data_IF_476296306538
#
_entry.id   IF_476296306538
#
_cell.length_a   1.000
_cell.length_b   1.000
_cell.length_c   1.000
_cell.angle_alpha   90.00
_cell.angle_beta   90.00
_cell.angle_gamma   90.00
#
_symmetry.space_group_name_H-M   'P 1'
#
loop_
_entity.id
_entity.type
_entity.pdbx_description
1 polymer ?
#
# COMPACT_ATOMS: atom_id res chain seq x y z
N UNK A 1 13.18 -11.02 -27.48
CA UNK A 1 12.88 -10.79 -25.78
C UNK A 1 13.16 -9.15 -26.56
N UNK A 2 12.12 -8.94 -26.51
CA UNK A 2 12.00 -7.09 -26.27
C UNK A 2 12.90 -6.47 -24.93
N UNK A 3 12.43 -7.07 -23.55
CA UNK A 3 11.99 -6.52 -22.52
C UNK A 3 12.13 -7.88 -21.27
N UNK A 4 12.91 -7.84 -20.35
CA UNK A 4 13.03 -8.90 -19.30
C UNK A 4 12.51 -8.51 -18.42
N UNK A 5 10.72 -9.02 -17.93
CA UNK A 5 9.64 -8.73 -17.19
C UNK A 5 10.35 -8.95 -15.25
N UNK A 6 11.50 -9.99 -15.29
CA UNK A 6 12.13 -10.07 -14.37
C UNK A 6 13.31 -9.44 -14.10
N UNK A 7 13.22 -7.97 -13.28
CA UNK A 7 14.40 -7.12 -13.12
C UNK A 7 14.53 -7.11 -11.90
N UNK A 8 14.28 -7.25 -10.96
CA UNK A 8 14.32 -7.55 -9.10
C UNK A 8 13.75 -8.73 -8.74
N UNK A 9 14.93 -9.05 -7.58
CA UNK A 9 14.46 -10.29 -6.74
C UNK A 9 14.17 -9.67 -5.37
N UNK A 10 13.28 -10.16 -4.40
CA UNK A 10 13.73 -10.35 -3.05
C UNK A 10 13.87 -11.73 -2.36
N UNK A 11 14.77 -12.02 -1.52
CA UNK A 11 15.26 -13.17 -0.45
C UNK A 11 16.08 -13.16 0.02
N UNK A 12 16.51 -14.33 0.89
CA UNK A 12 18.08 -14.23 1.87
C UNK A 12 18.93 -14.73 0.96
N UNK A 13 19.89 -14.20 1.26
CA UNK A 13 21.44 -14.66 0.52
C UNK A 13 21.73 -15.30 1.67
N UNK A 14 22.36 -16.60 0.63
CA UNK A 14 23.21 -17.92 1.11
C UNK A 14 24.55 -17.15 0.78
N UNK A 15 25.48 -17.18 1.82
CA UNK A 15 26.79 -17.01 1.52
C UNK A 15 27.63 -18.32 0.62
N UNK A 16 28.12 -18.33 -0.17
CA UNK A 16 28.95 -19.61 -1.26
C UNK A 16 30.43 -18.99 -1.44
N UNK A 17 31.50 -19.56 -0.39
CA UNK A 17 32.41 -19.58 -0.34
C UNK A 17 33.39 -20.76 -1.73
N UNK A 18 32.71 -21.09 -2.66
CA UNK A 18 32.74 -22.58 -3.51
C UNK A 18 32.63 -21.65 -4.88
N UNK A 19 32.36 -19.93 -4.99
CA UNK A 19 32.23 -19.57 -6.29
C UNK A 19 32.87 -17.66 -5.64
N UNK A 20 34.12 -17.89 -5.46
CA UNK A 20 34.55 -16.31 -4.55
C UNK A 20 34.36 -15.38 -5.16
N UNK A 21 34.25 -15.39 -6.44
CA UNK A 21 33.82 -14.05 -7.62
C UNK A 21 32.65 -13.53 -6.89
N UNK A 22 31.53 -13.88 -6.21
CA UNK A 22 30.39 -13.74 -5.84
C UNK A 22 30.32 -13.81 -4.12
N UNK A 23 29.05 -13.16 -3.79
CA UNK A 23 29.33 -12.99 -2.09
C UNK A 23 28.31 -14.01 -1.61
N UNK A 24 27.55 -14.51 -2.50
CA UNK A 24 26.72 -15.95 -2.77
C UNK A 24 25.43 -15.93 -3.55
N UNK A 25 24.53 -16.56 -3.11
CA UNK A 25 23.55 -16.60 -3.39
C UNK A 25 21.96 -16.35 -2.91
N UNK A 26 21.10 -15.99 -3.66
CA UNK A 26 19.76 -15.25 -3.19
C UNK A 26 18.94 -16.81 -3.21
N UNK A 27 18.24 -17.18 -2.19
CA UNK A 27 17.62 -18.13 -1.50
C UNK A 27 15.94 -17.00 -1.82
N UNK A 28 15.31 -16.89 -3.24
CA UNK A 28 13.85 -16.57 -3.35
C UNK A 28 13.21 -17.12 -3.33
N UNK A 29 11.86 -16.88 -2.72
CA UNK A 29 10.28 -17.97 -2.59
C UNK A 29 9.61 -17.41 -4.01
N UNK A 30 10.05 -17.26 -4.94
CA UNK A 30 9.37 -17.22 -6.34
C UNK A 30 9.69 -18.17 -7.09
N UNK A 31 9.00 -19.23 -7.05
CA UNK A 31 8.88 -20.57 -7.74
C UNK A 31 8.89 -20.45 -9.08
N UNK A 32 9.14 -19.59 -9.84
CA UNK A 32 9.22 -19.40 -11.02
C UNK A 32 10.37 -19.30 -11.32
N UNK A 33 11.24 -19.04 -10.20
CA UNK A 33 12.78 -18.80 -10.87
C UNK A 33 13.67 -20.10 -10.45
N UNK A 34 13.91 -21.10 -11.18
CA UNK A 34 14.99 -22.47 -10.97
C UNK A 34 16.19 -22.52 -11.32
N UNK A 35 16.61 -21.44 -11.95
CA UNK A 35 18.09 -20.89 -11.55
C UNK A 35 18.39 -20.52 -10.44
N UNK A 36 19.44 -20.38 -9.76
CA UNK A 36 20.44 -19.81 -8.65
C UNK A 36 20.61 -18.34 -9.37
N UNK A 37 20.35 -16.82 -8.19
CA UNK A 37 20.88 -15.77 -8.41
C UNK A 37 21.84 -15.56 -7.43
N UNK A 38 23.14 -15.57 -8.40
CA UNK A 38 24.32 -15.17 -8.15
C UNK A 38 24.91 -13.66 -7.35
N UNK A 39 25.14 -13.24 -6.70
CA UNK A 39 25.45 -11.58 -5.93
C UNK A 39 26.30 -11.00 -6.05
N UNK A 40 26.70 -10.60 -6.85
CA UNK A 40 28.11 -9.75 -6.79
C UNK A 40 28.40 -9.25 -5.36
N UNK A 41 29.98 -9.13 -4.88
CA UNK A 41 30.27 -9.00 -4.14
C UNK A 41 29.92 -7.88 -3.57
N UNK A 42 29.35 -6.77 -2.78
CA UNK A 42 28.95 -5.35 -2.67
C UNK A 42 30.35 -4.64 -1.51
N UNK A 43 29.40 -3.54 -1.51
CA UNK A 43 30.90 -3.53 -0.68
C UNK A 43 30.67 -3.20 0.95
N UNK A 44 29.22 -3.85 1.60
CA UNK A 44 28.76 -4.34 2.44
C UNK A 44 29.64 -5.78 2.81
N UNK A 45 29.58 -6.09 4.29
CA UNK A 45 29.85 -6.76 4.57
C UNK A 45 28.32 -7.72 4.83
N UNK A 46 28.21 -8.70 4.56
CA UNK A 46 27.64 -9.69 4.07
C UNK A 46 27.32 -11.15 5.29
N UNK A 47 26.62 -10.77 6.37
CA UNK A 47 26.58 -12.39 7.29
C UNK A 47 25.64 -13.40 7.34
N UNK A 48 25.16 -13.27 6.05
CA UNK A 48 24.22 -14.70 5.72
C UNK A 48 22.89 -14.64 6.27
N UNK A 49 22.55 -13.43 6.95
CA UNK A 49 20.89 -13.42 7.72
C UNK A 49 19.93 -12.37 6.87
N UNK A 50 20.88 -11.83 6.11
CA UNK A 50 20.32 -10.60 5.48
C UNK A 50 19.20 -11.16 4.10
N UNK A 51 18.26 -10.16 4.49
CA UNK A 51 16.91 -10.51 3.06
C UNK A 51 17.52 -9.47 2.42
N UNK A 52 17.41 -9.53 1.32
CA UNK A 52 18.02 -8.64 -0.06
C UNK A 52 17.29 -8.16 -1.34
N UNK A 53 17.15 -7.21 -1.58
CA UNK A 53 16.62 -6.84 -2.50
C UNK A 53 17.16 -6.95 -3.97
N UNK A 54 17.67 -7.50 -4.70
CA UNK A 54 18.30 -7.36 -5.76
C UNK A 54 18.10 -7.06 -7.22
N UNK A 55 18.93 -6.56 -8.47
CA UNK A 55 18.95 -6.14 -9.24
C UNK A 55 19.70 -6.53 -10.24
N UNK A 56 18.77 -8.01 -11.63
CA UNK A 56 19.39 -8.70 -11.88
C UNK A 56 20.09 -7.98 -12.99
N UNK A 57 21.31 -8.31 -12.92
CA UNK A 57 22.84 -7.84 -14.39
C UNK A 57 22.64 -8.58 -15.59
N UNK A 58 22.54 -10.25 -15.44
CA UNK A 58 23.07 -10.77 -16.36
C UNK A 58 21.95 -12.14 -16.00
N UNK A 59 20.98 -12.57 -17.25
CA UNK A 59 19.99 -13.70 -17.33
C UNK A 59 21.10 -15.01 -17.74
N UNK A 60 20.79 -16.22 -17.27
CA UNK A 60 21.02 -17.44 -17.44
C UNK A 60 20.96 -17.29 -19.52
N UNK A 61 22.27 -18.18 -19.83
CA UNK A 61 22.36 -18.08 -21.32
C UNK A 61 23.16 -19.32 -21.63
N UNK A 62 23.68 -19.61 -22.80
CA UNK A 62 24.16 -20.78 -23.24
C UNK A 62 25.65 -21.04 -22.56
N UNK A 63 25.85 -19.47 -22.01
CA UNK A 63 27.47 -19.87 -21.36
C UNK A 63 27.84 -19.98 -19.82
N UNK A 64 26.13 -19.42 -19.27
CA UNK A 64 26.20 -19.88 -17.86
C UNK A 64 24.46 -19.81 -17.52
N UNK A 65 24.23 -21.14 -17.29
CA UNK A 65 22.99 -21.37 -16.29
C UNK A 65 22.80 -20.43 -15.19
N UNK A 66 23.01 -19.65 -14.84
CA UNK A 66 22.35 -18.85 -13.88
C UNK A 66 22.65 -17.37 -13.92
N UNK A 67 21.64 -16.73 -12.95
CA UNK A 67 21.45 -15.22 -13.33
C UNK A 67 22.80 -14.82 -11.86
N UNK A 68 23.02 -13.84 -12.71
CA UNK A 68 23.61 -12.38 -11.91
C UNK A 68 23.20 -11.21 -11.50
N UNK A 69 23.26 -10.64 -9.66
CA UNK A 69 22.67 -9.99 -9.70
C UNK A 69 23.84 -8.92 -8.78
N UNK A 70 23.23 -7.85 -8.25
CA UNK A 70 23.84 -6.67 -7.97
C UNK A 70 22.74 -6.16 -6.51
N UNK A 71 23.70 -6.02 -5.14
CA UNK A 71 22.61 -5.21 -3.89
C UNK A 71 22.07 -3.82 -4.36
N UNK A 72 20.26 -4.04 -4.76
CA UNK A 72 19.90 -2.43 -4.39
C UNK A 72 19.85 -2.48 -2.91
N UNK A 73 19.42 -3.03 -2.23
CA UNK A 73 18.82 -2.78 -0.86
C UNK A 73 18.86 -3.94 0.27
N UNK A 74 18.95 -3.71 1.39
CA UNK A 74 18.77 -4.41 2.90
C UNK A 74 17.39 -4.31 3.32
N UNK A 75 16.11 -5.32 2.81
CA UNK A 75 15.38 -5.11 3.67
C UNK A 75 14.87 -5.71 4.96
N UNK A 76 16.62 -6.45 4.90
CA UNK A 76 16.41 -6.63 6.92
C UNK A 76 16.93 -7.84 6.38
N UNK A 77 16.87 -8.48 8.00
CA UNK A 77 17.64 -9.98 8.50
C UNK A 77 16.18 -10.74 8.79
N UNK A 78 16.62 -12.03 8.50
CA UNK A 78 16.05 -13.58 8.28
C UNK A 78 15.16 -13.96 9.52
N UNK A 79 16.12 -13.16 10.79
CA UNK A 79 15.21 -13.16 12.13
C UNK A 79 14.52 -12.07 12.90
N UNK A 80 14.36 -11.00 12.13
CA UNK A 80 14.06 -9.46 12.60
C UNK A 80 12.44 -10.21 12.35
N UNK A 81 11.50 -9.79 12.76
CA UNK A 81 9.53 -10.04 13.53
C UNK A 81 9.08 -9.48 11.89
N UNK A 82 8.70 -9.94 11.58
CA UNK A 82 7.43 -9.77 10.03
C UNK A 82 8.75 -9.57 9.30
N UNK A 83 9.36 -9.83 9.05
CA UNK A 83 10.36 -9.90 7.47
C UNK A 83 9.69 -10.41 6.60
N UNK A 84 9.21 -12.03 6.88
CA UNK A 84 8.20 -12.75 5.95
C UNK A 84 7.58 -11.54 5.06
N UNK A 85 6.64 -11.27 5.92
CA UNK A 85 5.81 -9.88 5.37
C UNK A 85 6.20 -8.74 4.38
N UNK A 86 7.36 -7.93 4.98
CA UNK A 86 8.72 -7.20 4.10
C UNK A 86 9.26 -7.96 2.72
N UNK A 87 9.53 -9.03 2.85
CA UNK A 87 9.75 -9.99 1.91
C UNK A 87 8.72 -10.04 0.85
N UNK A 88 7.46 -10.03 0.98
CA UNK A 88 6.33 -10.32 -0.21
C UNK A 88 6.51 -8.83 -0.72
N UNK A 89 5.83 -7.72 0.47
CA UNK A 89 5.97 -6.34 0.12
C UNK A 89 6.64 -6.28 -0.86
N UNK A 90 8.19 -6.21 -0.65
CA UNK A 90 9.04 -5.89 -1.10
C UNK A 90 9.18 -6.60 -3.18
N UNK A 91 9.23 -7.69 -2.67
CA UNK A 91 8.61 -8.54 -3.89
C UNK A 91 7.70 -8.09 -4.86
N UNK A 92 6.71 -7.58 -4.47
CA UNK A 92 5.37 -7.05 -5.15
C UNK A 92 5.83 -5.46 -5.83
N UNK A 93 6.93 -4.95 -5.26
CA UNK A 93 7.32 -3.63 -5.49
C UNK A 93 6.29 -2.67 -4.78
N UNK A 94 5.54 -3.03 -3.25
CA UNK A 94 4.78 -2.30 -3.04
C UNK A 94 5.65 -1.66 -1.66
N UNK A 95 5.40 -0.43 -1.79
CA UNK A 95 6.82 0.54 -0.51
C UNK A 95 5.55 0.77 0.24
N UNK A 96 5.93 0.87 1.42
CA UNK A 96 4.95 1.13 2.91
C UNK A 96 4.77 3.07 3.09
N UNK A 97 6.10 3.46 2.91
CA UNK A 97 6.38 4.65 3.16
C UNK A 97 5.94 5.79 2.04
N UNK A 98 5.64 6.39 2.61
CA UNK A 98 4.75 7.61 1.56
C UNK A 98 5.61 8.62 1.06
N UNK A 99 5.70 9.34 -0.09
CA UNK A 99 7.09 10.23 -0.47
C UNK A 99 6.62 11.47 0.39
N UNK A 100 7.68 12.87 0.73
CA UNK A 100 8.01 13.58 1.63
C UNK A 100 7.20 14.64 1.05
N UNK A 101 6.63 14.77 -0.03
CA UNK A 101 5.77 15.92 -0.81
C UNK A 101 4.05 15.70 -0.59
N UNK A 102 3.57 13.96 -0.32
CA UNK A 102 2.61 13.41 -0.30
C UNK A 102 2.57 13.74 1.32
N UNK A 103 3.44 13.42 2.43
CA UNK A 103 3.02 13.72 3.28
C UNK A 103 2.93 15.27 3.75
N UNK A 104 3.15 16.12 3.49
CA UNK A 104 3.52 17.69 3.54
C UNK A 104 2.21 17.76 2.96
N UNK A 105 1.77 17.81 1.27
CA UNK A 105 0.39 18.03 1.20
C UNK A 105 -0.77 17.50 2.20
N UNK A 106 -0.45 15.90 3.07
CA UNK A 106 -1.68 15.43 3.65
C UNK A 106 -1.41 16.26 4.67
N UNK A 107 -0.44 17.26 5.54
CA UNK A 107 -0.54 17.79 6.66
C UNK A 107 -1.18 19.30 6.51
N UNK A 108 -1.95 19.75 5.26
CA UNK A 108 -2.40 21.05 4.74
C UNK A 108 -4.18 20.53 4.81
N UNK A 109 -4.41 19.21 5.13
CA UNK A 109 -6.03 18.75 4.96
C UNK A 109 -6.06 19.11 6.39
N UNK A 110 -7.38 19.69 6.17
CA UNK A 110 -7.98 19.63 7.74
C UNK A 110 -8.84 18.48 8.35
N UNK A 111 -8.86 19.02 9.53
CA UNK A 111 -9.42 17.61 10.33
C UNK A 111 -10.86 17.22 10.27
N UNK A 112 -11.56 18.47 10.02
CA UNK A 112 -13.31 18.76 9.97
C UNK A 112 -13.43 19.37 8.83
N UNK A 113 -14.65 19.19 8.16
CA UNK A 113 -15.17 20.69 7.26
C UNK A 113 -15.34 21.76 7.71
N UNK A 114 -15.18 22.39 7.14
CA UNK A 114 -15.29 23.72 7.81
C UNK A 114 -16.91 24.25 7.06
N UNK A 115 -17.63 25.28 7.64
CA UNK A 115 -18.81 26.09 7.09
C UNK A 115 -18.79 26.55 5.64
N UNK A 116 -18.13 26.33 5.16
CA UNK A 116 -17.25 26.47 3.76
C UNK A 116 -17.93 25.36 2.89
N UNK A 117 -17.10 24.63 3.30
CA UNK A 117 -17.33 23.15 2.72
C UNK A 117 -18.47 22.40 2.50
N UNK A 118 -19.16 22.56 3.85
CA UNK A 118 -20.94 22.43 4.17
C UNK A 118 -21.82 23.49 3.59
N UNK A 119 -20.88 24.29 2.74
CA UNK A 119 -22.18 25.43 1.93
C UNK A 119 -23.07 24.51 0.70
N UNK A 120 -24.04 24.82 0.02
CA UNK A 120 -24.79 24.26 -0.89
C UNK A 120 -24.75 22.73 -0.39
N UNK A 121 -24.58 21.92 0.22
CA UNK A 121 -24.78 20.50 1.05
C UNK A 121 -26.04 20.05 1.61
N UNK A 122 -26.55 19.09 1.73
CA UNK A 122 -27.66 18.70 1.80
C UNK A 122 -27.00 18.35 3.73
N UNK A 123 -27.89 18.72 4.46
CA UNK A 123 -27.33 18.59 6.10
C UNK A 123 -28.10 16.67 6.18
N UNK A 124 -27.36 15.96 6.45
CA UNK A 124 -28.16 14.57 6.88
C UNK A 124 -27.29 14.41 8.40
N UNK A 125 -27.14 15.49 9.26
CA UNK A 125 -26.76 14.96 10.84
C UNK A 125 -27.86 14.13 11.77
N UNK A 126 -28.93 14.68 11.33
CA UNK A 126 -30.13 14.42 12.03
C UNK A 126 -30.81 12.89 11.78
N UNK A 127 -30.16 12.18 10.88
CA UNK A 127 -30.61 11.03 10.13
C UNK A 127 -29.47 10.25 11.17
N UNK A 128 -30.55 8.95 11.17
CA UNK A 128 -29.08 7.83 12.13
C UNK A 128 -28.79 6.79 10.89
N UNK A 129 -27.55 7.31 10.85
CA UNK A 129 -26.83 7.03 9.74
C UNK A 129 -25.84 5.70 10.49
N UNK A 130 -25.39 4.73 10.00
CA UNK A 130 -23.97 3.66 10.44
C UNK A 130 -23.44 3.03 9.38
N UNK A 131 -22.31 2.52 10.43
CA UNK A 131 -21.38 1.89 9.16
C UNK A 131 -21.51 0.51 10.00
N UNK A 132 -21.03 -0.40 8.41
CA UNK A 132 -21.00 -2.41 8.80
C UNK A 132 -19.78 -2.70 8.56
N UNK A 133 -18.68 -2.28 9.76
CA UNK A 133 -17.20 -2.67 8.97
C UNK A 133 -16.96 -3.64 10.53
N UNK A 134 -15.29 -4.35 10.54
CA UNK A 134 -14.98 -4.84 11.25
C UNK A 134 -15.11 -4.02 12.89
N UNK A 135 -14.87 -4.49 14.08
CA UNK A 135 -14.47 -4.06 15.39
C UNK A 135 -13.33 -2.95 15.26
N UNK A 136 -12.42 -3.61 14.24
CA UNK A 136 -10.74 -2.70 14.59
C UNK A 136 -10.66 -1.90 13.45
N UNK A 137 -11.79 -1.91 12.05
CA UNK A 137 -11.33 -1.12 11.12
C UNK A 137 -11.32 0.44 11.60
N UNK A 138 -10.50 1.44 10.48
CA UNK A 138 -10.15 2.32 11.14
C UNK A 138 -10.44 3.35 9.92
N UNK A 139 -10.82 3.26 8.76
CA UNK A 139 -10.80 3.30 7.07
C UNK A 139 -12.68 3.34 6.90
N UNK A 140 -13.34 4.07 7.61
CA UNK A 140 -14.45 3.88 7.41
C UNK A 140 -15.19 4.58 5.84
N UNK A 141 -15.00 3.95 4.97
CA UNK A 141 -15.48 4.15 3.34
C UNK A 141 -16.39 4.33 3.54
N UNK A 142 -18.02 3.71 3.86
CA UNK A 142 -19.33 4.00 3.78
C UNK A 142 -19.87 3.80 4.73
N UNK A 143 -21.22 5.01 4.88
CA UNK A 143 -21.87 4.11 5.80
C UNK A 143 -23.35 4.45 5.41
N UNK A 144 -24.78 3.69 5.89
CA UNK A 144 -25.42 3.34 5.20
C UNK A 144 -26.91 4.38 6.49
N UNK A 145 -27.60 4.49 5.36
CA UNK A 145 -28.96 4.88 6.33
C UNK A 145 -30.46 4.21 5.97
N UNK A 146 -31.44 3.74 7.08
CA UNK A 146 -32.94 3.81 6.13
C UNK A 146 -33.75 4.46 7.06
N UNK A 147 -35.06 5.00 6.02
CA UNK A 147 -35.70 5.58 6.81
C UNK A 147 -37.00 4.94 6.14
N UNK A 148 -38.62 4.94 6.88
CA UNK A 148 -39.85 4.51 6.24
C UNK A 148 -40.35 5.76 5.82
N UNK A 149 -40.93 5.42 4.57
CA UNK A 149 -41.58 6.73 4.12
C UNK A 149 -42.91 6.69 3.99
N UNK A 150 -44.43 8.19 4.09
CA UNK A 150 -45.32 7.60 4.39
C UNK A 150 -46.28 6.92 3.61
N UNK A 151 -45.45 6.55 2.16
CA UNK A 151 -46.38 5.57 1.18
C UNK A 151 -46.11 4.05 1.74
N UNK A 152 -45.24 4.15 2.84
CA UNK A 152 -45.28 2.61 2.97
C UNK A 152 -43.97 1.96 2.45
N UNK A 153 -43.44 2.73 2.15
CA UNK A 153 -41.80 2.24 0.94
C UNK A 153 -40.76 2.70 2.15
N UNK A 154 -39.62 1.93 1.72
CA UNK A 154 -38.29 2.21 2.27
C UNK A 154 -37.00 3.19 1.77
N UNK A 155 -37.13 4.62 2.09
CA UNK A 155 -35.57 5.12 1.81
C UNK A 155 -34.27 4.40 2.05
N UNK A 156 -33.21 3.89 1.29
CA UNK A 156 -32.26 3.68 1.64
C UNK A 156 -31.01 4.57 1.46
N UNK A 157 -30.02 5.13 1.97
CA UNK A 157 -29.18 6.31 1.62
C UNK A 157 -27.74 5.15 1.78
N UNK A 158 -26.81 5.48 1.08
CA UNK A 158 -25.80 5.33 0.89
C UNK A 158 -24.88 6.09 0.98
N UNK A 159 -23.66 6.11 1.79
CA UNK A 159 -22.66 7.31 2.04
C UNK A 159 -21.38 7.15 1.57
N UNK A 160 -20.85 7.51 0.43
CA UNK A 160 -19.07 7.20 0.61
C UNK A 160 -18.47 8.87 1.36
N UNK A 161 -17.63 8.61 1.64
CA UNK A 161 -16.52 9.37 2.14
C UNK A 161 -16.13 10.26 1.10
N UNK A 162 -16.16 11.47 0.81
CA UNK A 162 -16.05 12.54 -0.20
C UNK A 162 -14.36 12.50 -0.14
N UNK A 163 -13.77 12.01 -0.46
CA UNK A 163 -12.20 11.69 -0.50
C UNK A 163 -11.97 12.26 -1.67
N UNK A 164 -12.37 12.74 -3.05
CA UNK A 164 -12.30 13.46 -3.96
C UNK A 164 -12.04 15.46 -3.61
N UNK A 165 -12.60 15.59 -2.48
CA UNK A 165 -12.95 16.90 -2.05
C UNK A 165 -11.77 17.50 -1.77
N UNK A 166 -11.20 16.21 -0.77
CA UNK A 166 -9.68 16.33 -0.46
C UNK A 166 -8.85 16.10 -1.28
N UNK A 167 -8.69 14.90 -1.78
CA UNK A 167 -7.80 14.72 -3.36
C UNK A 167 -7.99 15.31 -3.74
N UNK A 168 -7.25 16.18 -4.59
CA UNK A 168 -7.42 17.26 -6.15
C UNK A 168 -6.71 16.42 -7.30
N UNK A 169 -7.05 16.40 -8.68
CA UNK A 169 -6.84 16.00 -9.28
C UNK A 169 -5.29 16.35 -9.61
N UNK A 170 -4.65 16.34 -10.34
CA UNK A 170 -2.74 16.16 -10.26
C UNK A 170 -2.23 16.31 -9.19
N UNK A 171 -2.79 16.16 -8.21
CA UNK A 171 -1.72 16.66 -6.54
C UNK A 171 -0.98 15.75 -6.31
N UNK A 172 0.08 15.59 -5.13
CA UNK A 172 0.71 14.60 -4.97
C UNK A 172 -0.32 13.76 -4.47
N UNK A 173 -0.81 13.87 -3.82
CA UNK A 173 -1.97 12.74 -3.05
C UNK A 173 -2.16 11.79 -4.31
N UNK A 174 -3.46 13.01 -5.36
CA UNK A 174 -3.93 11.86 -6.21
C UNK A 174 -2.78 11.05 -7.11
N UNK A 175 -1.38 11.86 -7.34
CA UNK A 175 -1.08 11.15 -8.28
C UNK A 175 -0.17 9.34 -7.71
N UNK A 176 0.70 9.78 -5.82
CA UNK A 176 0.70 8.64 -5.19
C UNK A 176 -0.57 7.58 -4.88
N UNK A 177 -1.67 8.16 -4.83
CA UNK A 177 -2.95 7.65 -5.00
C UNK A 177 -2.93 6.79 -6.36
N UNK A 178 -2.93 7.10 -7.23
CA UNK A 178 -2.77 6.41 -8.72
C UNK A 178 -1.68 5.37 -8.64
N UNK A 179 -0.76 5.98 -7.79
CA UNK A 179 0.61 4.66 -8.19
C UNK A 179 0.32 3.79 -7.15
N UNK A 180 -0.10 3.74 -6.24
CA UNK A 180 -0.58 3.04 -5.25
C UNK A 180 -1.82 2.39 -5.78
N UNK A 181 -2.49 2.78 -6.37
CA UNK A 181 -3.96 2.04 -6.85
C UNK A 181 -4.68 1.57 -5.64
N UNK A 182 -4.35 1.06 -4.54
CA UNK A 182 -5.49 0.35 -3.61
C UNK A 182 -4.84 0.37 -2.16
N UNK A 183 -4.97 0.39 -1.10
CA UNK A 183 -4.80 -0.01 -0.06
C UNK A 183 -4.74 -1.58 0.25
N UNK A 184 -3.22 -2.05 0.55
CA UNK A 184 -2.66 -3.34 0.67
C UNK A 184 -2.77 -4.08 2.38
N UNK A 185 -3.46 -5.09 2.36
CA UNK A 185 -4.20 -5.01 3.49
C UNK A 185 -2.99 -7.04 3.96
N UNK A 186 -2.22 -6.73 4.99
CA UNK A 186 -1.39 -8.02 5.56
C UNK A 186 -1.73 -8.29 6.62
N UNK A 187 -1.13 -9.54 7.27
CA UNK A 187 -1.49 -10.28 8.46
C UNK A 187 -1.48 -9.11 9.72
N UNK A 188 -0.36 -8.20 9.61
CA UNK A 188 0.19 -7.49 10.67
C UNK A 188 0.20 -6.43 10.72
N UNK A 189 -0.17 -5.36 9.32
CA UNK A 189 -0.29 -3.95 9.27
C UNK A 189 -1.06 -3.92 7.88
N UNK A 190 -1.20 -2.72 7.23
CA UNK A 190 -2.03 -2.25 6.60
C UNK A 190 -1.23 -1.31 5.64
N UNK A 191 -0.41 -1.18 4.57
CA UNK A 191 -0.20 -0.15 3.58
C UNK A 191 -1.24 0.53 2.56
N UNK A 192 -1.30 1.85 2.91
CA UNK A 192 -2.78 2.43 2.90
C UNK A 192 -2.36 3.08 1.54
N UNK A 193 -3.29 3.37 0.94
CA UNK A 193 -3.61 3.64 -0.47
C UNK A 193 -3.52 5.67 -0.16
N UNK A 194 -3.64 6.14 0.85
CA UNK A 194 -3.48 7.84 1.11
C UNK A 194 -3.04 6.99 3.01
N UNK A 195 -2.69 8.52 3.04
CA UNK A 195 -1.79 8.94 4.25
C UNK A 195 -2.94 8.90 5.35
N UNK A 196 -2.86 8.06 6.35
CA UNK A 196 -3.71 7.46 7.81
C UNK A 196 -4.53 8.90 8.06
N UNK A 197 -3.65 9.98 7.87
CA UNK A 197 -4.47 11.49 8.38
C UNK A 197 -5.69 11.39 7.32
N UNK A 198 -5.67 10.98 6.11
CA UNK A 198 -7.04 11.32 5.47
C UNK A 198 -7.88 10.00 5.54
N UNK A 199 -7.18 8.52 5.21
CA UNK A 199 -7.68 7.35 5.34
C UNK A 199 -8.57 6.59 6.79
N UNK A 200 -7.63 7.10 7.81
CA UNK A 200 -8.22 7.16 9.44
C UNK A 200 -8.95 8.66 9.93
N UNK A 201 -8.89 9.65 9.47
CA UNK A 201 -8.84 10.66 9.29
C UNK A 201 -10.32 11.44 8.88
N UNK A 202 -10.07 12.80 7.86
CA UNK A 202 -10.96 13.29 7.48
C UNK A 202 -11.68 12.21 6.22
N UNK A 203 -10.86 11.43 5.46
CA UNK A 203 -12.09 10.75 4.64
C UNK A 203 -12.20 9.01 5.47
N UNK A 204 -12.75 9.09 6.72
CA UNK A 204 -13.15 7.97 7.47
C UNK A 204 -14.65 8.59 7.78
N UNK A 205 -15.69 7.97 7.95
CA UNK A 205 -17.22 8.34 8.21
C UNK A 205 -17.11 7.70 10.02
N UNK A 206 -16.01 8.04 10.48
CA UNK A 206 -15.96 8.31 12.35
C UNK A 206 -17.12 8.35 13.13
N UNK A 207 -17.20 8.09 14.04
CA UNK A 207 -18.66 8.19 14.77
C UNK A 207 -18.39 10.03 15.49
N UNK A 208 -19.41 10.07 15.43
CA UNK A 208 -19.71 11.66 16.27
C UNK A 208 -19.21 12.99 15.78
N UNK A 209 -18.22 13.07 14.53
CA UNK A 209 -17.76 14.18 13.90
C UNK A 209 -18.38 14.21 12.33
N UNK A 210 -18.63 15.81 12.08
CA UNK A 210 -18.97 15.89 10.93
C UNK A 210 -18.04 15.57 9.28
N UNK A 211 -18.56 14.82 8.81
CA UNK A 211 -18.03 14.55 7.13
C UNK A 211 -18.82 14.69 6.31
N UNK A 212 -18.04 15.01 5.08
CA UNK A 212 -18.33 15.27 3.94
C UNK A 212 -18.87 13.98 3.10
N UNK A 213 -19.80 13.80 2.45
CA UNK A 213 -19.91 12.42 1.65
C UNK A 213 -21.13 12.84 0.78
N UNK A 214 -20.38 11.79 -0.73
CA UNK A 214 -21.36 11.64 -1.70
C UNK A 214 -22.13 10.37 -1.45
N UNK A 215 -23.72 10.74 -1.74
CA UNK A 215 -24.78 9.97 -1.61
C UNK A 215 -25.49 9.63 -2.66
N UNK A 216 -25.88 8.39 -2.37
CA UNK A 216 -26.79 8.22 -3.53
C UNK A 216 -28.07 7.67 -2.23
N UNK A 217 -29.55 8.30 -2.72
CA UNK A 217 -30.31 8.33 -1.41
C UNK A 217 -31.54 7.40 -3.11
N UNK A 218 -32.52 6.37 -2.09
CA UNK A 218 -32.81 4.96 -3.44
C UNK A 218 -34.33 4.98 -2.27
N UNK A 219 -35.15 4.54 -3.46
CA UNK A 219 -36.47 4.61 -2.79
C UNK A 219 -37.08 3.05 -3.26
#
# INVERSE_FOLDING_TARGET
ILEHSLTTVVGQIVLDQEKPKYAGYIRSKNQKISQPIYVKKPALKLEGTEVLKVFIDKYPSRKHDFFVASVLDVVGHSTDTGIDVLEVLESMDIVSEFPEAVLKEAETVPDAPSEKDMKDRIDLRNEITFTIDGADAKDLDDAVHIKALKNGNLELGVHIADVSYYVTEGSALDKEALNRATSVYVTDRVVPMLPERLSNGICSLNPQVDRLTQSAIME
#
